data_IF_951905627092
#
_entry.id   IF_951905627092
#
_cell.length_a   1.000
_cell.length_b   1.000
_cell.length_c   1.000
_cell.angle_alpha   90.00
_cell.angle_beta   90.00
_cell.angle_gamma   90.00
#
_symmetry.space_group_name_H-M   'P 1'
#
loop_
_entity.id
_entity.type
_entity.pdbx_description
1 polymer ?
#
# COMPACT_ATOMS: atom_id res chain seq x y z
N UNK A 1 9.34 44.06 -9.24
CA UNK A 1 8.67 44.12 -10.04
C UNK A 1 7.89 42.74 -10.68
N UNK A 2 7.11 42.55 -10.45
CA UNK A 2 6.12 41.35 -11.05
C UNK A 2 7.06 40.01 -11.88
N UNK A 3 7.34 39.19 -11.28
CA UNK A 3 7.36 37.96 -12.18
C UNK A 3 6.26 37.21 -12.59
N UNK A 4 6.01 36.98 -13.92
CA UNK A 4 4.92 37.11 -14.91
C UNK A 4 4.34 35.44 -14.91
N UNK A 5 2.85 35.30 -14.92
CA UNK A 5 2.42 34.53 -14.41
C UNK A 5 2.16 33.10 -15.69
N UNK A 6 3.14 32.51 -16.44
CA UNK A 6 3.13 32.40 -17.53
C UNK A 6 3.75 30.79 -17.09
N UNK A 7 3.74 30.34 -16.13
CA UNK A 7 4.16 28.76 -16.38
C UNK A 7 3.16 27.64 -16.71
N UNK A 8 1.63 28.21 -17.16
CA UNK A 8 0.94 26.58 -17.35
C UNK A 8 0.00 27.86 -18.65
N UNK A 9 0.27 28.52 -19.00
CA UNK A 9 -0.26 29.35 -20.49
C UNK A 9 -0.12 27.94 -21.43
N UNK A 10 -0.93 27.52 -21.71
CA UNK A 10 -0.58 26.04 -23.18
C UNK A 10 -0.61 24.80 -22.77
N UNK A 11 -0.74 24.48 -21.07
CA UNK A 11 -0.59 22.84 -21.06
C UNK A 11 -2.76 22.29 -21.17
N UNK A 12 -2.90 21.37 -21.83
CA UNK A 12 -3.94 21.10 -22.07
C UNK A 12 -4.76 20.26 -21.02
N UNK A 13 -5.87 20.91 -20.91
CA UNK A 13 -6.79 20.58 -20.18
C UNK A 13 -7.22 19.18 -19.88
N UNK A 14 -6.97 18.38 -18.77
CA UNK A 14 -6.93 16.71 -18.73
C UNK A 14 -8.67 16.49 -18.99
N UNK A 15 -9.63 16.67 -19.83
CA UNK A 15 -10.52 16.21 -19.81
C UNK A 15 -11.20 15.03 -19.13
N UNK A 16 -11.96 14.55 -17.92
CA UNK A 16 -12.17 12.98 -17.83
C UNK A 16 -12.86 13.00 -18.55
N UNK A 17 -11.80 11.49 -18.75
CA UNK A 17 -12.58 10.68 -20.63
C UNK A 17 -14.08 9.81 -19.78
N UNK A 18 -14.39 10.05 -20.72
CA UNK A 18 -16.32 9.62 -20.99
C UNK A 18 -15.62 8.37 -20.98
N UNK A 19 -15.97 7.50 -20.32
CA UNK A 19 -16.18 5.86 -20.14
C UNK A 19 -16.79 5.23 -21.35
N UNK A 20 -16.21 4.94 -22.39
CA UNK A 20 -17.12 4.47 -23.83
C UNK A 20 -18.08 3.39 -22.64
N UNK A 21 -19.41 2.79 -22.92
CA UNK A 21 -19.93 1.91 -23.31
C UNK A 21 -18.92 0.27 -23.53
N UNK A 22 -17.90 -0.47 -22.91
CA UNK A 22 -17.11 -1.40 -23.72
C UNK A 22 -18.11 -2.49 -23.19
N UNK A 23 -18.63 -3.16 -24.17
CA UNK A 23 -19.26 -4.71 -23.98
C UNK A 23 -18.38 -5.31 -23.16
N UNK A 24 -19.02 -6.37 -22.10
CA UNK A 24 -18.31 -6.96 -21.01
C UNK A 24 -17.75 -8.16 -21.68
N UNK A 25 -16.23 -7.83 -21.18
CA UNK A 25 -15.15 -9.10 -21.25
C UNK A 25 -15.19 -10.17 -20.76
N UNK A 26 -14.48 -10.95 -20.82
CA UNK A 26 -14.42 -12.29 -20.32
C UNK A 26 -13.55 -12.49 -19.15
N UNK A 27 -13.64 -13.11 -18.10
CA UNK A 27 -13.47 -13.43 -16.46
C UNK A 27 -11.83 -13.42 -17.02
N UNK A 28 -11.28 -13.11 -16.01
CA UNK A 28 -10.05 -13.57 -15.58
C UNK A 28 -9.85 -14.51 -14.25
N UNK A 29 -9.31 -14.78 -14.29
CA UNK A 29 -9.16 -16.47 -12.86
C UNK A 29 -7.91 -16.67 -12.20
N UNK A 30 -8.28 -16.55 -10.95
CA UNK A 30 -6.51 -17.36 -10.48
C UNK A 30 -7.31 -18.89 -10.54
N UNK A 31 -6.31 -19.61 -10.68
CA UNK A 31 -6.62 -21.10 -10.88
C UNK A 31 -6.55 -21.64 -9.00
N UNK A 32 -6.69 -22.73 -8.86
CA UNK A 32 -6.67 -23.29 -7.69
C UNK A 32 -4.57 -24.23 -7.66
N UNK A 33 -4.66 -24.87 -6.73
CA UNK A 33 -4.69 -26.29 -6.81
C UNK A 33 -4.40 -26.86 -5.49
N UNK A 34 -4.81 -28.43 -5.34
CA UNK A 34 -5.82 -28.21 -5.12
C UNK A 34 -5.90 -29.32 -4.10
N UNK A 35 -4.68 -30.03 -3.13
CA UNK A 35 -4.30 -30.57 -2.35
C UNK A 35 -3.34 -30.09 -1.11
N UNK A 36 -3.08 -28.94 -1.60
CA UNK A 36 -2.84 -27.84 -0.22
C UNK A 36 -3.18 -28.28 1.05
N UNK A 37 -2.65 -28.98 2.04
CA UNK A 37 -3.01 -28.96 3.31
C UNK A 37 -1.73 -28.67 3.63
N UNK A 38 -2.45 -26.99 4.78
CA UNK A 38 -1.66 -26.60 5.34
C UNK A 38 -2.23 -25.97 6.72
N UNK A 39 -1.73 -26.61 8.13
CA UNK A 39 -2.34 -25.78 9.64
C UNK A 39 -0.66 -25.50 9.99
N UNK A 40 -0.96 -24.15 10.02
CA UNK A 40 0.59 -23.08 10.33
C UNK A 40 -0.29 -22.41 11.86
N UNK A 41 0.33 -22.94 13.33
CA UNK A 41 -0.10 -22.07 14.79
C UNK A 41 0.92 -21.14 14.53
N UNK A 42 1.25 -19.98 13.79
CA UNK A 42 1.91 -19.05 13.97
C UNK A 42 1.31 -17.90 14.59
N UNK A 43 1.99 -17.55 15.75
CA UNK A 43 1.87 -15.91 16.37
C UNK A 43 3.42 -15.19 15.87
N UNK A 44 2.44 -14.14 14.52
CA UNK A 44 3.00 -13.27 14.02
C UNK A 44 4.39 -12.37 15.36
N UNK A 45 3.46 -12.15 16.44
CA UNK A 45 4.24 -11.21 16.80
C UNK A 45 5.56 -12.19 17.83
N UNK A 46 5.01 -13.05 18.22
CA UNK A 46 6.13 -14.22 18.60
C UNK A 46 7.27 -14.53 17.85
N UNK A 47 7.28 -14.42 16.33
CA UNK A 47 8.19 -14.39 15.28
C UNK A 47 9.02 -13.44 15.41
N UNK A 48 8.76 -12.44 16.64
CA UNK A 48 9.71 -10.87 16.05
C UNK A 48 10.35 -11.18 17.79
N UNK A 49 11.63 -11.21 17.60
CA UNK A 49 12.46 -11.09 19.15
C UNK A 49 12.10 -9.87 20.07
N UNK A 50 11.81 -9.57 21.56
CA UNK A 50 11.79 -8.79 21.89
C UNK A 50 12.12 -7.41 22.01
N UNK A 51 13.39 -7.83 22.15
CA UNK A 51 14.57 -6.59 21.39
C UNK A 51 14.65 -6.29 19.89
N UNK A 52 13.71 -6.85 19.21
CA UNK A 52 14.15 -6.39 17.75
C UNK A 52 13.55 -5.15 17.48
N UNK A 53 13.61 -4.11 16.72
CA UNK A 53 13.97 -2.53 16.28
C UNK A 53 12.21 -2.24 16.13
N UNK A 54 12.17 -3.43 15.09
CA UNK A 54 10.27 -3.19 14.44
C UNK A 54 9.45 -2.84 15.09
N UNK A 55 9.78 -3.61 16.50
CA UNK A 55 8.60 -3.13 17.91
C UNK A 55 8.67 -1.83 17.82
N UNK A 56 9.79 -0.78 17.96
CA UNK A 56 9.70 0.10 18.63
C UNK A 56 9.03 0.94 17.58
N UNK A 57 9.52 0.76 16.08
CA UNK A 57 8.84 1.02 14.92
C UNK A 57 7.25 0.69 14.49
N UNK A 58 6.61 0.08 14.61
CA UNK A 58 5.29 -0.73 15.12
C UNK A 58 5.08 0.33 16.01
N UNK A 59 5.47 0.56 17.28
CA UNK A 59 4.62 1.00 18.20
C UNK A 59 4.69 2.60 17.99
N UNK A 60 5.48 3.10 17.15
CA UNK A 60 5.94 4.50 16.69
C UNK A 60 4.56 4.81 15.80
N UNK A 61 4.50 3.80 14.52
CA UNK A 61 3.29 4.04 14.03
C UNK A 61 2.07 3.89 14.14
N UNK A 62 1.85 3.20 14.96
CA UNK A 62 0.31 3.32 15.62
C UNK A 62 0.14 4.30 16.17
N UNK A 63 0.67 5.23 16.82
CA UNK A 63 0.44 6.68 17.23
C UNK A 63 0.40 7.75 16.31
N UNK A 64 0.37 7.49 14.99
CA UNK A 64 0.33 8.37 14.08
C UNK A 64 -1.02 8.70 13.37
N UNK A 65 -1.45 9.67 13.33
CA UNK A 65 -2.60 10.36 12.65
C UNK A 65 -2.17 10.00 10.87
N UNK A 66 -2.78 8.69 10.44
CA UNK A 66 -2.76 8.67 8.89
C UNK A 66 -4.18 8.34 8.02
N UNK A 67 -5.31 9.40 9.14
CA UNK A 67 -6.51 9.04 8.27
C UNK A 67 -6.07 10.16 6.90
N UNK A 68 -5.54 10.85 6.80
CA UNK A 68 -5.28 11.77 5.34
C UNK A 68 -5.18 10.45 4.26
N UNK A 69 -4.57 9.48 4.48
CA UNK A 69 -4.15 8.62 3.43
C UNK A 69 -5.55 7.34 3.60
N UNK A 70 -5.72 7.02 4.77
CA UNK A 70 -7.00 5.73 5.01
C UNK A 70 -7.98 6.25 4.20
N UNK A 71 -8.56 7.79 4.20
CA UNK A 71 -9.35 8.17 3.49
C UNK A 71 -9.46 8.27 1.93
N UNK A 72 -8.46 7.96 1.33
CA UNK A 72 -8.29 8.08 0.14
C UNK A 72 -8.66 6.30 -0.47
N UNK A 73 -8.64 5.71 0.65
CA UNK A 73 -9.15 3.97 0.11
C UNK A 73 -10.12 4.18 -0.87
N UNK A 74 -10.10 3.47 -1.86
CA UNK A 74 -11.76 3.04 -2.45
C UNK A 74 -12.11 1.89 -2.11
N UNK A 75 -11.80 0.72 -1.79
CA UNK A 75 -12.23 -0.27 -0.88
C UNK A 75 -13.05 -0.09 0.21
N UNK A 76 -14.31 -0.04 0.32
CA UNK A 76 -14.81 0.63 1.68
C UNK A 76 -16.01 -0.59 2.32
N UNK A 77 -15.82 -0.64 2.95
CA UNK A 77 -17.88 -1.60 3.09
C UNK A 77 -18.45 -1.28 2.55
N UNK A 78 -18.93 -2.13 2.06
CA UNK A 78 -20.07 -2.30 1.38
C UNK A 78 -19.49 -1.89 0.03
N UNK A 79 -18.32 -1.51 -0.65
CA UNK A 79 -18.08 -1.38 -2.17
C UNK A 79 -17.04 -2.28 -2.65
N UNK A 80 -17.35 -2.99 -3.93
CA UNK A 80 -16.54 -3.40 -4.59
C UNK A 80 -15.12 -3.31 -4.63
N UNK A 81 -13.97 -3.91 -4.15
CA UNK A 81 -12.78 -3.58 -4.58
C UNK A 81 -12.12 -4.74 -3.58
N UNK A 82 -10.36 -5.05 -3.95
CA UNK A 82 -9.79 -5.87 -3.09
C UNK A 82 -9.15 -4.81 -1.75
N UNK A 83 -9.37 -5.38 -0.55
CA UNK A 83 -8.76 -4.74 0.27
C UNK A 83 -6.81 -4.20 -0.02
N UNK A 84 -6.89 -2.61 -0.25
CA UNK A 84 -5.19 -2.30 -0.02
C UNK A 84 -4.63 -3.12 1.12
N UNK A 85 -3.43 -3.35 0.84
CA UNK A 85 -2.14 -3.15 1.81
C UNK A 85 -2.74 -2.00 2.80
N UNK A 86 -2.39 -2.33 4.31
CA UNK A 86 -2.46 -1.19 5.45
C UNK A 86 -1.74 -0.15 5.16
N UNK A 87 -1.81 1.31 5.08
CA UNK A 87 -0.73 2.58 4.68
C UNK A 87 0.04 2.17 6.18
N UNK A 88 -0.62 1.97 7.58
CA UNK A 88 0.20 1.46 8.99
C UNK A 88 1.88 0.97 8.28
N UNK A 89 1.19 -0.83 7.78
CA UNK A 89 2.06 -1.93 7.38
C UNK A 89 3.19 -0.90 6.32
N UNK A 90 2.52 -0.36 5.55
CA UNK A 90 4.03 0.37 4.61
C UNK A 90 4.55 1.48 4.70
N UNK A 91 4.18 2.44 5.87
CA UNK A 91 5.17 3.07 6.33
C UNK A 91 6.19 2.46 7.17
N UNK A 92 5.83 1.20 8.45
CA UNK A 92 6.99 1.05 9.36
C UNK A 92 7.40 0.14 8.35
N UNK A 93 7.31 -0.92 7.11
CA UNK A 93 7.96 -1.39 6.09
C UNK A 93 9.41 -0.15 5.83
N UNK A 94 8.41 0.41 5.56
CA UNK A 94 9.40 2.14 4.77
C UNK A 94 10.50 2.46 5.98
N UNK A 95 10.18 2.51 7.38
CA UNK A 95 10.91 3.29 8.55
C UNK A 95 11.93 2.13 8.57
N UNK A 96 11.65 1.20 8.79
CA UNK A 96 12.09 -0.14 9.33
C UNK A 96 13.79 -0.50 8.04
N UNK A 97 13.04 -0.48 6.85
CA UNK A 97 13.95 -1.06 5.70
C UNK A 97 15.44 0.95 5.99
N UNK A 98 14.72 1.61 6.14
CA UNK A 98 15.41 3.16 6.13
C UNK A 98 16.29 3.22 7.40
N UNK A 99 15.74 2.81 8.92
CA UNK A 99 16.62 2.44 9.68
C UNK A 99 18.25 1.56 9.48
N UNK A 100 17.74 0.38 8.30
CA UNK A 100 19.12 -0.17 8.19
C UNK A 100 19.64 -0.06 6.74
N UNK A 101 19.16 1.28 6.72
CA UNK A 101 19.85 2.05 4.83
C UNK A 101 19.52 1.70 4.01
N UNK A 102 18.53 0.16 3.93
CA UNK A 102 18.09 -0.32 2.87
C UNK A 102 16.47 0.49 1.74
N UNK A 103 17.12 0.89 0.57
CA UNK A 103 16.53 1.69 -0.35
C UNK A 103 15.62 0.65 -1.19
N UNK A 104 15.99 -0.79 -1.51
CA UNK A 104 14.99 -1.80 -2.43
C UNK A 104 14.27 -2.69 -1.51
N UNK A 105 13.29 -2.73 -2.12
CA UNK A 105 12.24 -3.50 -1.89
C UNK A 105 12.85 -4.83 -2.05
N UNK A 106 13.65 -5.49 -2.81
CA UNK A 106 14.41 -6.58 -2.78
C UNK A 106 15.46 -7.03 -2.12
N UNK A 107 15.77 -6.17 -1.58
CA UNK A 107 17.19 -5.97 -0.92
C UNK A 107 16.27 -6.35 0.57
N UNK A 108 15.10 -5.56 0.64
CA UNK A 108 14.24 -5.92 2.22
C UNK A 108 13.76 -6.72 2.11
N UNK A 109 13.31 -7.80 1.37
CA UNK A 109 12.89 -9.24 0.75
C UNK A 109 13.80 -10.20 1.45
N UNK A 110 15.15 -9.92 1.87
CA UNK A 110 16.23 -10.55 2.00
C UNK A 110 17.30 -10.01 3.63
N UNK A 111 16.23 -9.31 4.34
CA UNK A 111 16.59 -9.11 5.30
C UNK A 111 16.01 -9.96 6.68
#
# INVERSE_FOLDING_TARGET
MMVGDDLFEGLAAHGARRSAQVGRGAARMREPVRDQIELRAVDIDSLIGQDHAVRVIWSYVEGLDLSALEDRIKAREHRPGHPPISPRLLLALWLYASSDGVGSARALERL
#
